data_IF_527442233154
#
_entry.id   IF_527442233154
#
_cell.length_a   1.000
_cell.length_b   1.000
_cell.length_c   1.000
_cell.angle_alpha   90.00
_cell.angle_beta   90.00
_cell.angle_gamma   90.00
#
_symmetry.space_group_name_H-M   'P 1'
#
loop_
_entity.id
_entity.type
_entity.pdbx_description
1 polymer ?
#
# COMPACT_ATOMS: atom_id res chain seq x y z
N UNK A 1 0.10 -6.27 11.13
CA UNK A 1 0.69 -7.99 11.03
C UNK A 1 -0.37 -8.61 10.29
N UNK A 2 -0.77 -8.53 9.36
CA UNK A 2 -1.71 -8.78 8.28
C UNK A 2 -1.08 -10.31 7.51
N UNK A 3 0.50 -10.29 7.33
CA UNK A 3 1.18 -11.21 6.79
C UNK A 3 1.83 -12.15 7.37
N UNK A 4 2.03 -13.30 7.18
CA UNK A 4 2.61 -14.36 8.09
C UNK A 4 3.14 -15.10 6.53
N UNK A 5 5.28 -14.59 7.17
CA UNK A 5 6.09 -15.33 6.29
C UNK A 5 6.35 -16.25 6.75
N UNK A 6 6.76 -17.55 6.16
CA UNK A 6 7.13 -19.03 5.99
C UNK A 6 8.47 -18.97 5.97
N UNK A 7 8.90 -20.12 6.61
CA UNK A 7 10.74 -20.16 6.26
C UNK A 7 10.98 -20.74 4.85
N UNK A 8 10.10 -21.19 4.23
CA UNK A 8 10.38 -21.74 2.85
C UNK A 8 10.66 -20.60 1.60
N UNK A 9 9.46 -19.43 1.90
CA UNK A 9 9.77 -18.46 1.44
C UNK A 9 8.40 -18.05 1.29
N UNK A 10 7.60 -18.80 1.38
CA UNK A 10 6.00 -18.38 1.09
C UNK A 10 5.55 -17.37 2.05
N UNK A 11 4.44 -16.80 1.60
CA UNK A 11 4.05 -15.71 2.47
C UNK A 11 2.14 -15.83 2.17
N UNK A 12 1.61 -16.10 3.32
CA UNK A 12 0.11 -16.02 3.70
C UNK A 12 -0.47 -14.99 4.23
N UNK A 13 -1.73 -14.33 3.21
CA UNK A 13 -2.42 -13.04 3.92
C UNK A 13 -3.35 -13.37 4.48
N UNK A 14 -3.59 -12.72 6.32
CA UNK A 14 -4.71 -13.19 7.19
C UNK A 14 -5.52 -11.81 7.13
N UNK A 15 -6.82 -11.86 7.80
CA UNK A 15 -7.72 -10.96 8.25
C UNK A 15 -8.20 -10.41 6.74
N UNK A 16 -8.88 -11.03 6.55
CA UNK A 16 -9.48 -10.69 4.95
C UNK A 16 -11.05 -10.10 5.30
N UNK A 17 -11.10 -9.82 6.76
CA UNK A 17 -12.76 -8.93 6.84
C UNK A 17 -13.28 -7.73 6.28
N UNK A 18 -12.26 -7.15 5.86
CA UNK A 18 -12.57 -5.90 5.27
C UNK A 18 -12.58 -5.79 3.53
N UNK A 19 -12.65 -6.98 2.95
CA UNK A 19 -12.25 -7.41 1.44
C UNK A 19 -13.48 -6.43 0.90
N UNK A 20 -12.85 -6.33 -0.20
CA UNK A 20 -13.79 -5.36 -1.27
C UNK A 20 -13.39 -5.30 -2.24
N UNK A 21 -14.18 -4.68 -3.51
CA UNK A 21 -13.42 -3.87 -4.41
C UNK A 21 -13.29 -2.87 -4.47
N UNK A 22 -12.43 -2.60 -5.63
CA UNK A 22 -11.65 -1.07 -5.04
C UNK A 22 -10.47 -0.84 -5.81
N UNK A 23 -9.79 0.66 -5.84
CA UNK A 23 -8.69 0.97 -6.79
C UNK A 23 -7.54 -0.18 -6.28
N UNK A 24 -6.52 -0.92 -7.80
CA UNK A 24 -6.00 -1.73 -7.57
C UNK A 24 -4.64 -1.29 -6.86
N UNK A 25 -3.94 -0.62 -7.34
CA UNK A 25 -2.80 0.18 -6.32
C UNK A 25 -2.82 0.38 -5.06
N UNK A 26 -4.15 0.43 -4.40
CA UNK A 26 -4.65 0.71 -2.95
C UNK A 26 -3.73 0.18 -1.67
N UNK A 27 -3.70 -1.46 -1.66
CA UNK A 27 -2.82 -2.29 -0.76
C UNK A 27 -1.75 -2.56 -1.32
N UNK A 28 -1.24 -2.39 -2.31
CA UNK A 28 0.11 -2.36 -2.36
C UNK A 28 0.94 -1.24 -1.89
N UNK A 29 0.13 0.19 -2.00
CA UNK A 29 0.63 1.55 -1.56
C UNK A 29 0.65 1.60 -0.05
N UNK A 30 -0.60 0.78 0.41
CA UNK A 30 -0.26 0.59 2.28
C UNK A 30 0.45 -0.80 2.33
N UNK A 31 0.71 -0.81 2.11
CA UNK A 31 1.56 -2.34 2.41
C UNK A 31 2.97 -1.77 2.25
N UNK A 32 3.98 -1.09 1.03
CA UNK A 32 4.90 -0.62 1.23
C UNK A 32 5.05 0.73 1.37
N UNK A 33 4.27 1.55 1.78
CA UNK A 33 4.34 2.97 2.70
C UNK A 33 4.24 2.85 4.02
N UNK A 34 3.76 1.95 4.79
CA UNK A 34 3.15 1.87 6.10
C UNK A 34 4.36 0.98 6.60
N UNK A 35 4.96 -0.37 6.01
CA UNK A 35 6.10 -1.09 6.28
C UNK A 35 7.25 -0.84 6.27
N UNK A 36 7.94 -0.11 5.40
CA UNK A 36 9.30 0.49 5.31
C UNK A 36 9.55 1.72 5.45
N UNK A 37 11.04 1.27 6.12
CA UNK A 37 11.65 3.13 6.13
C UNK A 37 11.94 3.85 4.72
N UNK A 38 11.66 5.03 5.01
CA UNK A 38 11.60 5.87 3.88
C UNK A 38 12.86 5.49 2.40
N UNK A 39 13.79 5.77 3.40
CA UNK A 39 15.10 5.36 2.25
C UNK A 39 14.95 3.58 1.53
N UNK A 40 14.50 2.42 2.47
CA UNK A 40 14.67 1.03 1.96
C UNK A 40 12.65 1.05 1.07
N UNK A 41 11.68 1.93 1.27
CA UNK A 41 10.72 2.41 0.53
C UNK A 41 11.85 3.08 -0.84
N UNK A 42 12.25 4.36 -0.85
CA UNK A 42 12.47 5.05 -2.48
C UNK A 42 13.54 3.85 -3.24
N UNK A 43 14.25 2.79 -2.33
CA UNK A 43 14.81 1.81 -3.11
C UNK A 43 14.45 0.54 -3.66
N UNK A 44 13.39 0.10 -2.91
CA UNK A 44 12.30 -0.80 -3.59
C UNK A 44 11.01 -0.75 -4.18
N UNK A 45 10.75 0.89 -4.00
CA UNK A 45 8.81 0.73 -4.52
C UNK A 45 8.72 0.79 -6.12
N UNK A 46 10.12 0.92 -6.85
CA UNK A 46 9.81 1.23 -8.17
C UNK A 46 9.82 -0.72 -8.36
N UNK A 47 10.64 -1.16 -7.83
CA UNK A 47 10.77 -2.70 -8.57
C UNK A 47 9.43 -3.64 -8.21
N UNK A 48 8.95 -2.96 -6.90
CA UNK A 48 7.66 -3.66 -6.24
C UNK A 48 6.32 -3.33 -6.79
N UNK A 49 6.47 -2.26 -7.33
CA UNK A 49 4.92 -1.76 -8.55
C UNK A 49 5.44 -2.63 -9.49
N UNK A 50 6.43 -2.26 -10.40
CA UNK A 50 7.02 -3.16 -11.96
C UNK A 50 6.32 -4.81 -11.17
N UNK A 51 6.53 -5.24 -10.58
CA UNK A 51 6.29 -6.66 -10.38
C UNK A 51 4.70 -6.72 -10.38
N UNK A 52 4.54 -5.94 -9.16
CA UNK A 52 2.57 -5.77 -8.91
C UNK A 52 1.85 -5.47 -10.70
N UNK A 53 2.85 -4.31 -11.78
CA UNK A 53 1.86 -4.38 -12.83
C UNK A 53 1.77 -5.68 -13.65
N UNK A 54 3.17 -6.61 -13.51
CA UNK A 54 3.37 -7.74 -14.65
C UNK A 54 2.32 -8.36 -13.97
N UNK A 55 1.93 -8.76 -12.61
CA UNK A 55 1.48 -10.02 -12.67
C UNK A 55 -0.25 -9.34 -12.69
N UNK A 56 -0.91 -8.24 -12.39
CA UNK A 56 -1.86 -7.96 -12.72
C UNK A 56 -2.10 -7.91 -14.12
N UNK A 57 -1.43 -7.68 -14.91
CA UNK A 57 -2.18 -8.04 -16.50
C UNK A 57 -1.59 -9.43 -16.91
N UNK A 58 -1.04 -10.40 -16.20
CA UNK A 58 -0.49 -11.72 -16.60
C UNK A 58 -2.16 -11.93 -15.93
N UNK A 59 -2.72 -11.68 -14.50
CA UNK A 59 -3.73 -12.34 -14.16
C UNK A 59 -4.99 -11.80 -14.98
N UNK A 60 -5.49 -10.58 -15.30
CA UNK A 60 -6.15 -9.92 -16.19
C UNK A 60 -6.21 -10.46 -17.76
N UNK A 61 -5.39 -10.97 -18.17
CA UNK A 61 -5.04 -11.46 -19.49
C UNK A 61 -6.05 -12.34 -19.94
N UNK A 62 -7.17 -11.97 -21.08
CA UNK A 62 -7.77 -13.24 -21.33
C UNK A 62 -9.32 -12.38 -20.72
N UNK A 63 -9.65 -11.74 -19.91
CA UNK A 63 -10.92 -11.12 -18.95
C UNK A 63 -11.61 -10.35 -20.31
N UNK A 64 -11.17 -9.86 -21.02
CA UNK A 64 -11.92 -8.90 -21.78
C UNK A 64 -11.72 -7.43 -21.56
N UNK A 65 -11.19 -7.72 -20.82
CA UNK A 65 -10.77 -5.62 -20.35
C UNK A 65 -9.26 -5.47 -21.12
N UNK A 66 -9.75 -4.25 -21.21
CA UNK A 66 -8.33 -3.52 -21.42
C UNK A 66 -7.36 -3.63 -20.98
N UNK A 67 -6.54 -3.83 -20.86
CA UNK A 67 -4.76 -3.85 -20.23
C UNK A 67 -4.44 -2.47 -19.77
N UNK A 68 -4.14 -2.56 -17.97
CA UNK A 68 -3.98 -1.27 -17.24
C UNK A 68 -2.45 -1.16 -17.97
N UNK A 69 -1.78 0.42 -18.30
CA UNK A 69 -0.55 0.65 -18.43
C UNK A 69 -0.27 0.61 -17.58
N UNK A 70 1.28 0.64 -17.34
CA UNK A 70 2.66 0.46 -16.13
C UNK A 70 2.42 2.68 -15.76
N UNK A 71 1.95 3.35 -16.43
CA UNK A 71 1.85 4.39 -15.75
C UNK A 71 0.42 4.64 -15.15
N UNK A 72 -0.58 4.20 -15.42
CA UNK A 72 -1.82 4.56 -15.08
C UNK A 72 -1.71 3.38 -13.37
N UNK A 73 -0.97 2.09 -13.38
CA UNK A 73 -0.44 1.46 -12.21
C UNK A 73 0.23 2.12 -11.07
N UNK A 74 1.03 3.02 -11.72
CA UNK A 74 1.88 4.01 -10.94
C UNK A 74 1.08 5.12 -10.65
N UNK A 75 0.03 5.94 -11.33
CA UNK A 75 -0.76 6.79 -10.38
C UNK A 75 -1.78 6.12 -9.55
N UNK A 76 -1.94 4.82 -10.08
CA UNK A 76 -3.38 4.26 -8.90
C UNK A 76 -2.50 3.93 -8.08
N UNK A 77 -1.20 3.31 -7.11
CA UNK A 77 -0.41 3.56 -6.46
C UNK A 77 -0.22 4.78 -5.76
N UNK A 78 0.03 5.99 -6.42
CA UNK A 78 0.20 7.35 -5.76
C UNK A 78 -1.20 7.66 -5.11
N UNK A 79 -2.27 7.67 -5.67
CA UNK A 79 -4.21 7.99 -5.15
C UNK A 79 -3.83 7.12 -4.26
N UNK A 80 -3.39 5.39 -4.18
CA UNK A 80 -3.48 4.90 -2.88
C UNK A 80 -2.90 5.24 -1.62
N UNK A 81 -1.67 5.81 -1.92
CA UNK A 81 -1.09 6.42 -0.70
C UNK A 81 -2.03 7.26 0.50
N UNK A 82 -3.04 8.28 -0.59
CA UNK A 82 -4.10 9.50 0.48
C UNK A 82 -5.07 8.17 1.32
N UNK A 83 -4.81 6.72 1.21
CA UNK A 83 -5.61 6.09 2.15
C UNK A 83 -4.76 6.01 3.68
N UNK A 84 -3.78 5.58 3.38
CA UNK A 84 -2.77 5.51 4.78
C UNK A 84 -3.21 6.61 5.73
N UNK A 85 -3.26 7.95 5.31
CA UNK A 85 -2.94 8.71 6.85
C UNK A 85 -4.97 8.75 7.16
N UNK A 86 -6.09 7.72 6.17
CA UNK A 86 -7.22 7.73 6.64
C UNK A 86 -7.00 6.69 7.16
N UNK A 87 -6.73 5.77 7.38
CA UNK A 87 -6.93 4.07 8.16
C UNK A 87 -5.74 4.74 9.44
N UNK A 88 -5.12 4.95 9.25
CA UNK A 88 -4.54 5.45 10.17
C UNK A 88 -5.24 6.49 12.02
N UNK A 89 -5.82 7.62 10.98
CA UNK A 89 -6.71 8.13 11.49
C UNK A 89 -7.82 7.34 12.29
N UNK A 90 -8.60 6.38 11.38
CA UNK A 90 -9.26 5.95 12.14
C UNK A 90 -9.20 4.90 13.01
N UNK A 91 -8.01 4.06 12.79
CA UNK A 91 -7.34 2.99 13.61
C UNK A 91 -7.32 3.72 14.97
N UNK A 92 -6.29 4.81 15.33
CA UNK A 92 -6.09 5.61 16.31
C UNK A 92 -7.42 6.21 17.18
N UNK A 93 -8.50 6.34 16.59
CA UNK A 93 -9.45 7.16 17.00
C UNK A 93 -10.23 6.03 17.68
N UNK A 94 -10.51 4.81 17.11
CA UNK A 94 -11.13 3.44 17.83
C UNK A 94 -10.74 2.56 18.00
N UNK A 95 -9.31 2.53 17.93
CA UNK A 95 -8.54 1.70 18.56
C UNK A 95 -8.66 1.68 20.26
N UNK A 96 -8.16 0.63 20.74
CA UNK A 96 -8.13 1.17 22.26
C UNK A 96 -5.92 1.43 22.32
N UNK A 97 -6.43 2.76 22.90
CA UNK A 97 -4.80 3.04 23.02
C UNK A 97 -3.84 2.10 24.11
N UNK A 98 -2.72 2.09 23.48
CA UNK A 98 -1.41 1.11 24.38
C UNK A 98 -0.31 1.80 23.54
N UNK A 99 0.99 1.64 24.69
CA UNK A 99 2.11 1.95 24.09
C UNK A 99 2.53 1.69 23.14
N UNK A 100 2.19 0.56 22.36
CA UNK A 100 2.83 -0.08 20.98
C UNK A 100 2.11 0.43 20.18
N UNK A 101 0.54 -0.21 20.27
CA UNK A 101 0.07 0.83 19.62
C UNK A 101 -0.11 2.13 18.59
N UNK A 102 0.09 3.07 20.02
CA UNK A 102 0.48 4.86 19.49
C UNK A 102 1.85 4.92 18.96
N UNK A 103 2.45 3.61 19.41
CA UNK A 103 4.34 4.24 18.59
C UNK A 103 3.91 3.72 17.39
N UNK A 104 3.02 2.16 17.17
CA UNK A 104 2.91 2.21 15.63
C UNK A 104 2.61 2.82 14.59
N UNK A 105 1.08 3.45 15.20
CA UNK A 105 0.28 4.67 14.36
C UNK A 105 1.68 6.25 14.18
N UNK A 106 1.91 6.09 15.36
CA UNK A 106 3.14 7.02 14.68
C UNK A 106 4.12 7.17 14.33
N UNK A 107 4.83 5.70 13.85
CA UNK A 107 5.59 5.24 12.83
C UNK A 107 5.10 5.16 11.34
N UNK A 108 3.70 4.61 11.39
CA UNK A 108 3.10 4.40 10.11
C UNK A 108 2.63 6.05 9.76
N UNK A 109 2.87 6.71 10.42
CA UNK A 109 2.15 8.30 9.68
C UNK A 109 3.50 8.64 9.04
N UNK A 110 4.45 8.74 10.01
CA UNK A 110 5.97 9.09 9.37
C UNK A 110 6.52 8.90 8.32
N UNK A 111 6.13 7.21 7.50
CA UNK A 111 6.29 7.07 7.05
C UNK A 111 5.36 7.21 5.85
N UNK A 112 4.27 7.17 5.63
CA UNK A 112 3.27 7.41 4.89
C UNK A 112 3.14 8.97 4.97
N UNK A 113 3.10 9.88 5.17
CA UNK A 113 3.90 10.94 4.98
C UNK A 113 4.93 11.80 4.26
N UNK A 114 5.94 10.75 4.12
CA UNK A 114 7.01 10.53 3.69
C UNK A 114 6.59 10.44 2.04
N UNK A 115 6.08 8.96 2.01
CA UNK A 115 5.91 8.88 0.74
C UNK A 115 4.96 9.40 -0.59
N UNK A 116 3.33 10.39 0.50
CA UNK A 116 3.01 11.52 0.12
C UNK A 116 3.73 12.71 -0.62
N UNK A 117 4.98 12.86 0.31
CA UNK A 117 5.33 14.23 -0.14
C UNK A 117 6.47 13.57 -1.49
N UNK A 118 7.30 12.29 -1.24
CA UNK A 118 8.29 11.81 -2.53
C UNK A 118 7.28 12.03 -3.71
N UNK A 119 6.17 11.70 -3.60
CA UNK A 119 5.28 11.74 -4.77
C UNK A 119 5.15 12.55 -5.16
N UNK A 120 4.84 14.04 -4.71
CA UNK A 120 3.54 14.44 -4.37
C UNK A 120 1.94 14.37 -4.64
N UNK A 121 1.80 13.66 -4.14
CA UNK A 121 0.55 12.84 -4.40
C UNK A 121 -0.78 13.94 -4.38
N UNK A 122 -0.12 15.14 -3.57
CA UNK A 122 -1.60 16.24 -3.38
C UNK A 122 -1.76 16.44 -4.57
N UNK A 123 -1.11 16.72 -5.24
CA UNK A 123 -1.00 17.11 -6.90
C UNK A 123 -2.54 16.68 -7.82
N UNK A 124 -2.78 15.32 -7.12
CA UNK A 124 -3.75 14.21 -8.12
C UNK A 124 -4.73 15.06 -7.50
N UNK A 125 -5.18 15.85 -6.26
CA UNK A 125 -6.45 16.19 -5.82
C UNK A 125 -6.59 17.56 -5.72
N UNK A 126 -5.64 18.44 -6.22
CA UNK A 126 -5.85 19.44 -6.54
C UNK A 126 -6.16 20.08 -7.91
#
# INVERSE_FOLDING_TARGET
>A
DNLMFHPDGTVAAVDWQTLGVGLAGRDLAYLIATSLEPDARREAEHAAIAAYHDRLVGLTAGAGTEPVDAATTFDDYRYGLLQGPLIIVLGAAFGSSTTRGDAMFATMTARVCAAIRDHNTLSLIS
#
